data_IF_920229678915
#
_entry.id   IF_920229678915
#
_cell.length_a   1.000
_cell.length_b   1.000
_cell.length_c   1.000
_cell.angle_alpha   90.00
_cell.angle_beta   90.00
_cell.angle_gamma   90.00
#
_symmetry.space_group_name_H-M   'P 1'
#
loop_
_entity.id
_entity.type
_entity.pdbx_description
1 polymer ?
#
# COMPACT_ATOMS: atom_id res chain seq x y z
N UNK A 1 -18.13 9.59 82.89
CA UNK A 1 -17.80 9.58 81.12
C UNK A 1 -18.01 8.33 80.86
N UNK A 2 -19.31 8.18 79.87
CA UNK A 2 -18.92 8.19 78.66
C UNK A 2 -18.37 6.69 78.02
N UNK A 3 -18.89 5.76 77.00
CA UNK A 3 -20.52 6.44 76.22
C UNK A 3 -20.69 5.40 75.48
N UNK A 4 -22.29 5.49 75.62
CA UNK A 4 -22.93 5.23 74.21
C UNK A 4 -22.84 3.67 73.33
N UNK A 5 -23.99 3.07 73.63
CA UNK A 5 -24.35 1.72 72.92
C UNK A 5 -25.05 2.00 71.82
N UNK A 6 -24.66 1.94 70.48
CA UNK A 6 -25.72 2.52 69.01
C UNK A 6 -26.38 1.27 69.45
N UNK A 7 -27.89 0.74 68.92
CA UNK A 7 -28.64 0.27 68.16
C UNK A 7 -29.71 1.10 67.28
N UNK A 8 -30.18 1.97 66.85
CA UNK A 8 -30.79 2.54 66.04
C UNK A 8 -30.63 2.58 64.87
N UNK A 9 -29.11 2.97 64.42
CA UNK A 9 -28.86 3.35 63.26
C UNK A 9 -28.86 2.49 62.25
N UNK A 10 -29.07 0.61 62.67
CA UNK A 10 -29.02 -0.74 61.66
C UNK A 10 -30.32 -0.96 61.50
N UNK A 11 -31.32 -0.59 62.41
CA UNK A 11 -32.57 -0.81 61.88
C UNK A 11 -33.00 0.01 60.77
N UNK A 12 -33.00 1.65 60.90
CA UNK A 12 -33.61 2.23 59.45
C UNK A 12 -33.03 2.34 58.37
N UNK A 13 -31.66 1.30 58.51
CA UNK A 13 -30.69 1.86 57.56
C UNK A 13 -31.13 0.16 56.91
N UNK A 14 -31.46 -0.65 57.18
CA UNK A 14 -32.06 -2.21 56.76
C UNK A 14 -33.81 -2.06 56.20
N UNK A 15 -34.48 -1.04 56.77
CA UNK A 15 -35.47 -0.71 56.25
C UNK A 15 -35.78 -0.01 55.08
N UNK A 16 -34.84 1.38 54.75
CA UNK A 16 -34.71 2.14 53.59
C UNK A 16 -34.10 1.07 52.44
N UNK A 17 -33.34 0.42 53.33
CA UNK A 17 -32.41 -0.46 51.83
C UNK A 17 -33.60 -1.28 50.87
N UNK A 18 -34.36 -1.70 52.28
CA UNK A 18 -35.46 -2.84 51.36
C UNK A 18 -36.23 -1.87 50.78
N UNK A 19 -36.95 -0.55 50.89
CA UNK A 19 -37.55 -0.02 50.30
C UNK A 19 -37.17 0.50 49.12
N UNK A 20 -36.09 0.64 49.03
CA UNK A 20 -35.04 1.16 48.07
C UNK A 20 -35.13 0.02 46.75
N UNK A 21 -34.62 -1.16 46.82
CA UNK A 21 -35.04 -2.57 46.57
C UNK A 21 -36.11 -2.81 45.75
N UNK A 22 -36.89 -2.36 46.92
CA UNK A 22 -38.41 -2.75 46.12
C UNK A 22 -39.08 -2.14 45.10
N UNK A 23 -38.61 -0.54 45.36
CA UNK A 23 -38.82 0.06 43.80
C UNK A 23 -38.41 0.13 42.78
N UNK A 24 -36.95 -0.51 43.22
CA UNK A 24 -35.61 -0.77 42.17
C UNK A 24 -36.48 -2.00 41.41
N UNK A 25 -36.80 -3.06 41.83
CA UNK A 25 -37.66 -3.81 41.89
C UNK A 25 -38.67 -3.82 40.55
N UNK A 26 -39.30 -3.06 41.32
CA UNK A 26 -40.71 -2.63 40.60
C UNK A 26 -40.29 -1.54 39.00
N UNK A 27 -39.67 -0.87 38.91
CA UNK A 27 -39.56 -0.26 37.94
C UNK A 27 -38.43 -1.59 37.36
N UNK A 28 -37.36 -2.12 37.36
CA UNK A 28 -37.11 -3.39 36.75
C UNK A 28 -38.21 -4.02 35.79
N UNK A 29 -39.39 -4.44 37.14
CA UNK A 29 -40.40 -5.35 36.55
C UNK A 29 -41.58 -4.44 35.30
N UNK A 30 -41.62 -3.23 36.06
CA UNK A 30 -42.25 -2.29 34.45
C UNK A 30 -41.38 -2.16 33.22
N UNK A 31 -40.21 -1.85 33.49
CA UNK A 31 -39.41 -1.91 32.13
C UNK A 31 -39.44 -3.65 31.67
N UNK A 32 -39.52 -4.75 32.57
CA UNK A 32 -39.93 -5.63 32.06
C UNK A 32 -41.39 -5.68 31.36
N UNK A 33 -42.66 -5.36 31.79
CA UNK A 33 -43.85 -5.38 31.46
C UNK A 33 -43.69 -5.13 29.92
N UNK A 34 -43.07 -3.17 30.20
CA UNK A 34 -42.97 -2.14 28.97
C UNK A 34 -41.74 -3.73 28.00
N UNK A 35 -41.06 -3.57 28.02
CA UNK A 35 -39.99 -4.66 27.04
C UNK A 35 -41.09 -5.91 26.44
N UNK A 36 -42.06 -6.64 27.41
CA UNK A 36 -43.26 -8.04 27.47
C UNK A 36 -43.83 -7.14 26.44
N UNK A 37 -44.12 -6.32 26.11
CA UNK A 37 -45.48 -5.37 25.44
C UNK A 37 -45.64 -6.34 24.33
N UNK A 38 -46.52 -6.49 23.21
CA UNK A 38 -46.62 -7.44 22.37
C UNK A 38 -46.23 -6.29 21.06
N UNK A 39 -46.69 -5.08 21.33
CA UNK A 39 -46.37 -3.94 20.57
C UNK A 39 -44.69 -3.39 20.58
N UNK A 40 -43.85 -3.27 21.48
CA UNK A 40 -42.58 -3.21 22.03
C UNK A 40 -41.63 -3.98 21.41
N UNK A 41 -41.77 -5.43 21.46
CA UNK A 41 -41.59 -6.84 20.70
C UNK A 41 -41.09 -6.34 19.63
N UNK A 42 -42.33 -6.64 18.64
CA UNK A 42 -42.50 -6.27 17.25
C UNK A 42 -41.93 -4.68 16.60
N UNK A 43 -41.95 -3.97 17.37
CA UNK A 43 -40.88 -3.14 17.60
C UNK A 43 -39.45 -2.69 17.27
N UNK A 44 -39.16 -3.48 18.41
CA UNK A 44 -37.72 -3.97 18.75
C UNK A 44 -37.50 -5.16 17.23
N UNK A 45 -38.23 -5.74 17.69
CA UNK A 45 -37.40 -6.96 16.49
C UNK A 45 -37.58 -6.64 15.20
N UNK A 46 -38.54 -5.17 14.50
CA UNK A 46 -38.28 -4.52 13.41
C UNK A 46 -37.48 -3.77 12.77
N UNK A 47 -36.96 -2.80 14.07
CA UNK A 47 -35.54 -2.30 14.38
C UNK A 47 -34.30 -2.93 13.82
N UNK A 48 -34.56 -4.44 14.86
CA UNK A 48 -33.74 -5.21 14.60
C UNK A 48 -33.27 -5.75 13.49
N UNK A 49 -34.70 -5.97 12.85
CA UNK A 49 -34.59 -6.57 11.38
C UNK A 49 -34.03 -5.71 9.94
N UNK A 50 -34.18 -4.86 10.70
CA UNK A 50 -33.87 -3.26 9.69
C UNK A 50 -32.16 -2.86 9.98
N UNK A 51 -31.55 -3.23 11.30
CA UNK A 51 -30.36 -2.86 11.08
C UNK A 51 -29.40 -4.21 10.47
N UNK A 52 -30.20 -5.89 10.47
CA UNK A 52 -29.36 -6.84 9.77
C UNK A 52 -29.41 -6.03 8.54
N UNK A 53 -31.04 -5.62 8.05
CA UNK A 53 -30.79 -5.20 6.49
C UNK A 53 -30.02 -4.07 6.14
N UNK A 54 -29.42 -3.17 6.67
CA UNK A 54 -28.58 -2.46 6.45
C UNK A 54 -27.63 -2.70 6.37
N UNK A 55 -26.88 -3.78 7.50
CA UNK A 55 -25.74 -4.02 7.55
C UNK A 55 -25.18 -5.42 6.52
N UNK A 56 -26.45 -6.03 6.15
CA UNK A 56 -26.12 -6.74 4.94
C UNK A 56 -26.13 -6.33 3.82
N UNK A 57 -26.65 -4.85 3.24
CA UNK A 57 -26.68 -4.22 2.07
C UNK A 57 -25.00 -3.61 2.30
N UNK A 58 -24.62 -2.99 3.72
CA UNK A 58 -23.14 -2.37 3.65
C UNK A 58 -21.97 -3.44 3.45
N UNK A 59 -22.73 -4.35 3.93
CA UNK A 59 -21.56 -5.98 3.11
C UNK A 59 -21.64 -6.04 1.98
N UNK A 60 -22.57 -5.88 1.00
CA UNK A 60 -22.79 -6.18 0.11
C UNK A 60 -22.75 -5.30 -0.86
N UNK A 61 -22.25 -3.97 -0.41
CA UNK A 61 -21.82 -2.24 -1.25
C UNK A 61 -20.34 -3.24 -0.92
N UNK A 62 -19.86 -3.35 0.12
CA UNK A 62 -18.23 -3.62 0.16
C UNK A 62 -17.87 -4.69 -0.73
N UNK A 63 -18.54 -5.56 -0.67
CA UNK A 63 -17.80 -6.63 -1.37
C UNK A 63 -17.93 -6.47 -3.03
N UNK A 64 -19.14 -5.63 -3.23
CA UNK A 64 -19.08 -5.28 -4.99
C UNK A 64 -18.37 -4.36 -5.20
N UNK A 65 -18.19 -3.49 -4.55
CA UNK A 65 -16.82 -2.54 -4.92
C UNK A 65 -15.57 -3.08 -4.41
N UNK A 66 -15.13 -4.27 -4.03
CA UNK A 66 -13.60 -4.46 -3.76
C UNK A 66 -13.69 -5.76 -5.00
N UNK A 67 -15.44 -6.63 -5.39
CA UNK A 67 -15.25 -7.23 -6.34
C UNK A 67 -14.72 -6.03 -7.95
N UNK A 68 -15.50 -5.01 -7.99
CA UNK A 68 -15.38 -4.70 -9.16
C UNK A 68 -13.84 -3.76 -9.22
N UNK A 69 -13.64 -3.49 -8.13
CA UNK A 69 -11.78 -2.82 -7.87
C UNK A 69 -11.24 -3.81 -8.49
N UNK A 70 -11.11 -5.29 -7.88
CA UNK A 70 -10.14 -6.32 -8.68
C UNK A 70 -10.57 -6.73 -9.97
N UNK A 71 -11.27 -6.92 -10.22
CA UNK A 71 -12.11 -6.92 -11.58
C UNK A 71 -11.72 -6.38 -12.88
N UNK A 72 -11.40 -4.69 -12.51
CA UNK A 72 -11.95 -3.82 -13.66
C UNK A 72 -10.80 -2.86 -13.34
N UNK A 73 -10.26 -2.43 -12.38
CA UNK A 73 -8.96 -1.96 -12.27
C UNK A 73 -7.54 -2.03 -12.52
N UNK A 74 -7.23 -2.01 -13.70
CA UNK A 74 -5.67 -2.88 -13.97
C UNK A 74 -4.91 -2.06 -13.27
N UNK A 75 -3.54 -2.47 -13.51
CA UNK A 75 -2.32 -2.32 -12.84
C UNK A 75 -1.94 -0.81 -13.65
N UNK A 76 -1.93 -0.11 -13.39
CA UNK A 76 -1.50 1.90 -13.96
C UNK A 76 -0.26 1.26 -14.30
N UNK A 77 0.99 0.76 -13.90
CA UNK A 77 2.60 1.09 -13.63
C UNK A 77 3.06 -0.20 -13.64
N UNK A 78 3.91 -1.05 -14.21
CA UNK A 78 4.65 -2.06 -14.34
C UNK A 78 6.42 -1.62 -13.56
N UNK A 79 6.87 -2.11 -12.42
CA UNK A 79 7.95 -2.06 -11.57
C UNK A 79 8.78 -3.39 -12.31
N UNK A 80 9.96 -3.44 -12.87
CA UNK A 80 10.74 -4.60 -12.80
C UNK A 80 12.30 -4.34 -12.56
N UNK A 81 12.90 -5.63 -11.45
CA UNK A 81 13.90 -5.27 -11.55
C UNK A 81 14.95 -5.03 -12.18
N UNK A 82 15.97 -4.44 -12.10
CA UNK A 82 17.02 -4.70 -13.36
C UNK A 82 18.26 -4.91 -12.78
N UNK A 83 18.58 -5.82 -13.23
CA UNK A 83 19.78 -6.83 -12.84
C UNK A 83 21.56 -6.10 -13.37
N UNK A 84 21.70 -5.55 -13.02
CA UNK A 84 22.88 -4.93 -14.02
C UNK A 84 24.23 -6.20 -13.80
N UNK A 85 24.76 -6.81 -15.24
CA UNK A 85 25.60 -7.74 -15.57
C UNK A 85 27.10 -7.12 -15.60
N UNK A 86 28.28 -7.47 -15.55
CA UNK A 86 29.65 -6.95 -15.54
C UNK A 86 30.59 -8.12 -16.46
N UNK A 87 30.55 -7.96 -17.05
CA UNK A 87 31.24 -8.49 -17.89
C UNK A 87 32.77 -8.01 -18.54
N UNK A 88 33.63 -9.00 -17.83
CA UNK A 88 35.50 -8.55 -17.70
C UNK A 88 35.48 -7.98 -19.55
N UNK A 89 35.16 -8.45 -19.84
CA UNK A 89 35.01 -7.96 -22.06
C UNK A 89 34.09 -6.80 -22.51
N UNK A 90 33.26 -6.46 -21.58
CA UNK A 90 32.30 -5.20 -21.53
C UNK A 90 32.67 -3.89 -21.03
N UNK A 91 33.07 -2.81 -21.19
CA UNK A 91 33.46 -1.74 -20.58
C UNK A 91 32.81 -0.90 -19.69
N UNK A 92 31.37 -1.65 -20.15
CA UNK A 92 29.85 -0.48 -19.24
C UNK A 92 29.12 -1.63 -18.94
N UNK A 93 28.28 -1.17 -17.61
CA UNK A 93 27.83 -2.24 -17.21
C UNK A 93 26.26 -2.20 -17.68
N UNK A 94 25.58 -3.82 -18.19
CA UNK A 94 24.92 -3.92 -18.80
C UNK A 94 23.52 -4.72 -18.26
N UNK A 95 22.16 -4.53 -19.10
CA UNK A 95 20.90 -5.29 -17.98
C UNK A 95 19.85 -5.53 -19.16
N UNK A 96 19.61 -6.69 -18.89
CA UNK A 96 18.75 -7.33 -20.25
C UNK A 96 17.40 -7.73 -18.96
N UNK A 97 16.47 -7.40 -19.52
CA UNK A 97 15.22 -7.31 -18.82
C UNK A 97 14.00 -7.77 -19.90
N UNK A 98 13.37 -8.93 -19.65
CA UNK A 98 12.14 -9.69 -20.10
C UNK A 98 10.64 -8.60 -19.86
N UNK A 99 10.31 -8.19 -20.87
CA UNK A 99 9.18 -7.68 -21.27
C UNK A 99 7.52 -8.47 -21.43
N UNK A 100 8.05 -9.42 -22.10
CA UNK A 100 6.71 -10.92 -22.40
C UNK A 100 5.97 -11.37 -21.87
N UNK A 101 6.48 -11.70 -20.21
CA UNK A 101 6.26 -12.15 -19.79
C UNK A 101 5.85 -11.77 -18.07
N UNK A 102 4.70 -11.38 -18.15
CA UNK A 102 4.03 -11.23 -16.43
C UNK A 102 3.88 -12.16 -15.82
N UNK A 103 4.17 -12.00 -14.64
CA UNK A 103 4.12 -13.35 -13.63
C UNK A 103 2.47 -13.62 -13.06
N UNK A 104 0.95 -12.55 -13.56
CA UNK A 104 0.07 -12.73 -12.92
C UNK A 104 -1.06 -13.04 -13.98
N UNK A 105 -0.82 -12.48 -15.20
CA UNK A 105 -0.93 -12.91 -17.00
C UNK A 105 -0.60 -13.50 -17.57
N UNK A 106 -0.61 -14.49 -18.45
CA UNK A 106 0.07 -15.03 -19.59
C UNK A 106 0.37 -14.10 -20.22
N UNK A 107 0.75 -12.33 -20.43
CA UNK A 107 0.31 -11.54 -21.62
C UNK A 107 1.56 -10.79 -21.51
N UNK A 108 1.72 -10.15 -22.70
CA UNK A 108 3.29 -9.54 -22.74
C UNK A 108 2.89 -8.30 -21.43
N UNK A 109 3.93 -7.40 -20.86
CA UNK A 109 3.66 -5.99 -19.39
C UNK A 109 3.21 -4.82 -20.27
N UNK A 110 3.50 -5.06 -22.08
CA UNK A 110 3.18 -3.96 -22.89
C UNK A 110 2.19 -5.05 -23.96
N UNK A 111 1.22 -3.26 -23.99
CA UNK A 111 -0.12 -3.75 -24.90
C UNK A 111 0.35 -3.25 -26.54
N UNK A 112 -0.12 -3.37 -27.46
CA UNK A 112 0.05 -2.73 -28.83
C UNK A 112 -1.40 -1.76 -29.04
N UNK A 113 -0.91 -0.28 -29.68
CA UNK A 113 -1.85 0.62 -29.36
C UNK A 113 -2.26 1.48 -28.14
N UNK A 114 -1.03 1.20 -26.95
CA UNK A 114 -1.02 2.21 -25.63
C UNK A 114 0.42 2.64 -25.92
N UNK A 115 -0.02 3.55 -25.13
CA UNK A 115 1.32 4.76 -24.79
C UNK A 115 1.95 4.13 -23.46
N UNK A 116 3.10 4.18 -23.45
CA UNK A 116 4.01 3.77 -22.32
C UNK A 116 4.98 5.04 -21.85
N UNK A 117 5.40 5.14 -20.53
CA UNK A 117 6.39 6.03 -20.21
C UNK A 117 7.08 5.40 -19.62
N UNK A 118 8.42 4.99 -20.26
CA UNK A 118 9.64 4.12 -19.42
C UNK A 118 10.58 4.89 -18.62
N UNK A 119 10.29 4.93 -17.32
CA UNK A 119 11.14 5.16 -16.25
C UNK A 119 12.27 4.12 -15.65
N UNK A 120 13.39 4.56 -15.62
CA UNK A 120 14.56 3.71 -14.42
C UNK A 120 14.30 4.73 -13.03
N UNK A 121 14.27 4.18 -12.35
CA UNK A 121 14.83 4.25 -10.97
C UNK A 121 16.18 3.56 -10.61
N UNK A 122 17.02 4.40 -10.22
CA UNK A 122 18.54 3.92 -10.48
C UNK A 122 18.76 4.32 -8.92
N UNK A 123 19.28 3.47 -8.00
CA UNK A 123 19.38 3.62 -6.58
C UNK A 123 21.31 3.76 -6.32
N UNK A 124 22.21 4.54 -6.16
CA UNK A 124 22.90 4.92 -5.76
C UNK A 124 23.82 5.04 -4.92
N UNK A 125 24.94 4.60 -3.94
CA UNK A 125 25.25 5.12 -2.71
C UNK A 125 25.96 6.32 -3.19
N UNK A 126 25.82 7.51 -1.75
CA UNK A 126 26.48 8.76 -1.69
C UNK A 126 28.25 8.37 -1.07
N UNK A 127 28.71 7.82 -2.26
CA UNK A 127 30.14 7.95 -2.19
C UNK A 127 31.16 8.87 -2.83
N UNK A 128 31.83 9.47 -2.60
CA UNK A 128 32.90 10.00 -3.27
C UNK A 128 33.50 9.49 -4.77
N UNK A 129 33.44 8.37 -4.64
CA UNK A 129 33.60 8.18 -6.29
C UNK A 129 32.50 8.18 -7.04
N UNK A 130 31.37 7.97 -6.67
CA UNK A 130 30.47 8.27 -7.45
C UNK A 130 30.04 9.28 -7.64
N UNK A 131 30.21 10.86 -7.15
CA UNK A 131 29.98 11.98 -6.77
C UNK A 131 31.10 12.51 -8.15
N UNK A 132 32.40 12.48 -7.86
CA UNK A 132 33.90 12.29 -8.99
C UNK A 132 33.43 11.39 -10.29
N UNK A 133 32.84 10.55 -10.29
CA UNK A 133 32.17 9.85 -11.76
C UNK A 133 31.44 11.46 -12.74
N UNK A 134 30.85 12.30 -12.17
CA UNK A 134 30.20 13.74 -12.64
C UNK A 134 29.00 12.88 -13.55
N UNK A 135 28.72 13.63 -14.95
CA UNK A 135 28.10 13.44 -15.77
C UNK A 135 27.86 11.55 -16.48
N UNK A 136 27.29 10.88 -16.47
CA UNK A 136 27.25 9.77 -17.27
C UNK A 136 25.44 9.44 -18.03
N UNK A 137 25.83 9.04 -19.35
CA UNK A 137 24.92 8.30 -19.67
C UNK A 137 23.89 6.93 -19.50
N UNK A 138 23.02 7.17 -19.73
CA UNK A 138 22.04 5.78 -19.99
C UNK A 138 21.31 5.50 -20.98
N UNK A 139 21.44 4.01 -21.44
CA UNK A 139 21.22 3.96 -22.72
C UNK A 139 19.96 2.73 -22.25
N UNK A 140 18.78 3.25 -23.24
CA UNK A 140 17.93 1.62 -23.34
C UNK A 140 17.02 1.46 -24.56
N UNK A 141 17.79 0.19 -25.15
CA UNK A 141 17.02 -0.12 -26.29
C UNK A 141 16.33 -1.51 -25.84
N UNK A 142 15.14 -1.29 -26.63
CA UNK A 142 13.86 -2.01 -27.10
C UNK A 142 14.31 -2.94 -27.83
N UNK A 143 13.96 -4.28 -28.08
CA UNK A 143 14.36 -5.27 -28.75
C UNK A 143 12.71 -5.95 -29.29
N UNK A 144 12.90 -6.81 -30.17
CA UNK A 144 11.48 -7.68 -30.60
C UNK A 144 12.15 -9.36 -30.15
N UNK A 145 11.25 -10.18 -30.54
CA UNK A 145 11.78 -11.58 -29.90
C UNK A 145 12.43 -11.85 -31.23
N UNK A 146 12.89 -11.21 -32.19
CA UNK A 146 13.88 -11.52 -33.44
C UNK A 146 15.09 -10.80 -32.91
N UNK A 147 14.99 -10.41 -31.76
CA UNK A 147 16.30 -9.59 -31.30
C UNK A 147 16.80 -8.24 -32.33
N UNK A 148 15.40 -7.56 -32.88
CA UNK A 148 15.80 -6.48 -33.67
C UNK A 148 15.73 -5.13 -32.75
N UNK A 149 16.48 -3.99 -33.17
CA UNK A 149 16.39 -2.98 -32.43
C UNK A 149 15.11 -2.16 -32.86
N UNK A 150 13.71 -1.87 -32.08
CA UNK A 150 12.34 -1.56 -32.25
C UNK A 150 12.40 0.40 -31.76
N UNK A 151 13.53 0.44 -30.83
CA UNK A 151 13.28 1.76 -30.18
C UNK A 151 14.83 1.44 -29.43
N UNK A 152 14.93 2.78 -29.36
CA UNK A 152 16.51 3.13 -28.68
C UNK A 152 16.14 4.80 -28.22
N UNK A 153 16.94 5.06 -26.90
CA UNK A 153 17.12 5.99 -26.03
C UNK A 153 18.21 6.35 -25.57
N UNK A 154 18.70 7.21 -25.17
CA UNK A 154 19.81 7.63 -24.27
C UNK A 154 19.83 9.08 -23.76
N UNK A 155 20.17 9.00 -22.40
CA UNK A 155 19.59 10.05 -21.40
C UNK A 155 20.54 10.48 -20.69
N UNK A 156 21.21 11.56 -20.37
CA UNK A 156 22.29 12.12 -19.39
C UNK A 156 21.67 12.02 -17.91
N UNK A 157 22.55 11.86 -17.52
CA UNK A 157 22.34 11.43 -15.35
C UNK A 157 23.39 12.05 -14.61
N UNK A 158 23.39 12.50 -13.72
CA UNK A 158 24.30 12.86 -13.04
C UNK A 158 24.00 12.71 -11.00
N UNK A 159 24.80 12.14 -10.01
CA UNK A 159 24.45 12.25 -8.87
C UNK A 159 24.34 13.10 -8.59
N UNK A 160 23.31 13.68 -7.43
CA UNK A 160 23.29 14.94 -6.82
C UNK A 160 24.29 15.44 -6.33
N UNK A 161 24.98 16.30 -6.32
CA UNK A 161 26.03 17.15 -5.31
C UNK A 161 25.63 17.52 -4.36
N UNK A 162 26.47 17.14 -3.34
CA UNK A 162 26.33 17.33 -1.77
C UNK A 162 27.28 18.43 -1.30
N UNK A 163 27.46 19.62 -1.09
CA UNK A 163 28.96 20.22 -0.62
C UNK A 163 28.94 19.19 1.05
N UNK A 164 30.40 19.91 1.31
CA UNK A 164 31.00 19.03 2.24
C UNK A 164 30.35 19.65 3.62
N UNK A 165 29.93 20.38 3.72
CA UNK A 165 29.26 21.17 5.33
C UNK A 165 27.66 20.30 5.22
N UNK A 166 27.38 20.33 4.24
CA UNK A 166 25.79 19.64 3.98
C UNK A 166 26.21 17.83 4.17
N UNK A 167 27.37 17.23 3.67
CA UNK A 167 27.11 16.09 4.11
C UNK A 167 27.54 15.78 5.47
N UNK A 168 28.28 16.19 6.10
CA UNK A 168 29.26 16.60 7.69
C UNK A 168 27.63 16.56 7.95
N UNK A 169 26.82 17.70 7.84
CA UNK A 169 25.60 17.62 8.45
C UNK A 169 24.68 16.89 8.31
N UNK A 170 24.20 15.98 7.50
CA UNK A 170 23.74 15.14 6.76
C UNK A 170 23.53 13.55 7.78
N UNK A 171 25.44 13.87 7.71
CA UNK A 171 25.72 12.65 8.36
C UNK A 171 25.48 12.25 10.11
N UNK A 172 25.75 13.57 10.89
CA UNK A 172 25.52 13.81 12.12
C UNK A 172 23.64 13.79 12.13
N UNK A 173 22.50 14.31 11.60
CA UNK A 173 21.67 14.08 11.48
C UNK A 173 21.33 12.58 11.77
N UNK A 174 21.95 12.15 10.69
CA UNK A 174 21.77 10.56 10.05
C UNK A 174 22.36 9.58 10.71
N UNK A 175 22.91 9.64 12.13
CA UNK A 175 23.99 9.12 12.99
C UNK A 175 22.86 8.14 13.73
N UNK A 176 21.75 8.57 14.22
CA UNK A 176 21.11 7.71 15.44
C UNK A 176 19.96 7.00 14.31
N UNK A 177 19.71 7.46 12.78
CA UNK A 177 18.80 6.37 12.42
C UNK A 177 19.51 5.24 11.68
N UNK A 178 21.19 5.31 11.28
CA UNK A 178 22.01 4.77 10.49
C UNK A 178 22.19 3.65 11.44
N UNK A 179 22.34 3.78 12.71
CA UNK A 179 22.89 2.28 13.48
C UNK A 179 21.24 1.51 14.16
N UNK A 180 20.33 2.25 13.77
CA UNK A 180 18.97 1.15 13.80
C UNK A 180 18.68 0.70 12.25
N UNK A 181 19.56 0.90 11.36
CA UNK A 181 19.23 0.52 9.85
C UNK A 181 18.16 1.01 9.40
N UNK A 182 17.27 2.11 9.64
CA UNK A 182 16.40 2.75 9.29
C UNK A 182 16.49 3.74 8.38
N UNK A 183 17.61 4.71 8.21
CA UNK A 183 17.92 4.67 6.99
C UNK A 183 19.57 4.47 6.24
N UNK A 184 19.66 4.81 5.00
CA UNK A 184 20.94 4.37 4.14
C UNK A 184 21.18 5.84 3.59
N UNK A 185 22.34 5.43 3.42
CA UNK A 185 23.49 6.49 2.67
C UNK A 185 23.32 5.90 1.17
N UNK A 186 22.54 6.19 0.79
CA UNK A 186 21.85 6.35 -0.51
C UNK A 186 20.96 7.64 -1.34
N UNK A 187 21.27 7.83 -2.34
CA UNK A 187 20.12 8.41 -3.23
C UNK A 187 19.52 7.47 -4.50
N UNK A 188 18.22 8.08 -4.82
CA UNK A 188 17.33 7.45 -5.78
C UNK A 188 17.12 8.41 -6.84
N UNK A 189 17.74 7.97 -8.28
CA UNK A 189 17.54 8.98 -9.38
C UNK A 189 16.11 8.56 -10.21
N UNK A 190 15.55 9.25 -10.75
CA UNK A 190 14.61 9.20 -11.69
C UNK A 190 15.02 9.47 -12.74
N UNK A 191 15.22 8.90 -13.70
CA UNK A 191 15.20 9.50 -15.18
C UNK A 191 14.49 8.65 -16.13
N UNK A 192 13.73 9.30 -17.08
CA UNK A 192 12.37 9.62 -17.92
C UNK A 192 13.35 8.77 -19.65
N UNK A 193 13.64 7.99 -19.86
CA UNK A 193 14.07 7.13 -20.60
C UNK A 193 13.54 7.44 -21.94
N UNK A 194 12.29 6.76 -21.67
CA UNK A 194 11.05 7.39 -22.95
C UNK A 194 9.35 7.63 -22.35
N UNK A 195 9.20 8.24 -23.48
CA UNK A 195 7.93 9.29 -23.17
C UNK A 195 6.73 8.92 -24.22
N UNK A 196 5.81 8.47 -23.72
CA UNK A 196 4.84 7.96 -24.87
C UNK A 196 5.11 7.03 -25.84
N UNK A 197 6.06 5.75 -25.82
CA UNK A 197 6.44 4.80 -26.28
C UNK A 197 4.61 4.23 -26.68
N UNK A 198 4.93 3.80 -28.15
CA UNK A 198 3.87 3.16 -28.41
C UNK A 198 4.37 2.21 -28.95
N UNK A 199 4.00 0.32 -28.80
CA UNK A 199 3.96 -0.75 -29.34
C UNK A 199 3.25 -0.94 -30.60
N UNK A 200 3.94 -1.09 -32.22
CA UNK A 200 3.00 -0.93 -33.34
C UNK A 200 2.46 -3.26 -33.01
N UNK A 201 1.18 -2.69 -32.84
CA UNK A 201 0.30 -4.06 -32.98
C UNK A 201 0.59 -5.58 -33.79
N UNK A 202 1.59 -5.14 -35.17
CA UNK A 202 1.82 -6.06 -35.90
C UNK A 202 3.03 -6.83 -35.36
N UNK A 203 3.60 -5.91 -34.46
CA UNK A 203 4.85 -6.87 -34.09
C UNK A 203 4.57 -7.53 -32.99
N UNK A 204 3.34 -7.55 -32.40
CA UNK A 204 3.18 -8.73 -31.37
C UNK A 204 2.10 -9.88 -31.66
N UNK A 205 1.88 -9.65 -32.69
CA UNK A 205 1.36 -10.98 -34.06
C UNK A 205 2.53 -12.20 -34.43
N UNK A 206 3.87 -11.19 -34.59
CA UNK A 206 5.39 -12.80 -34.39
C UNK A 206 5.36 -13.17 -33.54
N UNK A 207 4.71 -12.93 -32.42
CA UNK A 207 5.60 -13.51 -31.08
C UNK A 207 4.71 -14.11 -30.41
N UNK A 208 3.97 -14.88 -31.43
CA UNK A 208 2.80 -16.15 -30.71
C UNK A 208 3.34 -17.30 -31.88
N UNK A 209 4.61 -17.05 -32.12
CA UNK A 209 4.99 -18.25 -32.68
C UNK A 209 6.48 -18.66 -32.72
N UNK A 210 6.74 -18.89 -31.67
CA UNK A 210 8.09 -19.75 -31.15
C UNK A 210 7.93 -20.10 -29.67
N UNK A 211 7.77 -21.47 -29.80
CA UNK A 211 7.91 -22.04 -28.35
C UNK A 211 9.01 -22.70 -29.33
N UNK A 212 10.17 -23.09 -28.01
CA UNK A 212 11.35 -23.87 -28.03
C UNK A 212 11.09 -24.69 -26.50
#
# INVERSE_FOLDING_TARGET
>A
MEDIKKPETEAVSKTNNASVLQKVSELIEEVKIFLLSGEAQRRFLSLFIFFIILFAMLIFSILGYCLFYFLYIPQIAHSLPVYFQYYDSIAQPTAEVDLSVNSWRQSGILTGGQYYNVLMELNVPDSQHNYDLGNFMINLTFKNALNETVGYSSRPCIVKYKSFVQKNIETIVKTVPLFFDVAQESQTIYLPLIESYMEDEVQLSINYYKYF
#
